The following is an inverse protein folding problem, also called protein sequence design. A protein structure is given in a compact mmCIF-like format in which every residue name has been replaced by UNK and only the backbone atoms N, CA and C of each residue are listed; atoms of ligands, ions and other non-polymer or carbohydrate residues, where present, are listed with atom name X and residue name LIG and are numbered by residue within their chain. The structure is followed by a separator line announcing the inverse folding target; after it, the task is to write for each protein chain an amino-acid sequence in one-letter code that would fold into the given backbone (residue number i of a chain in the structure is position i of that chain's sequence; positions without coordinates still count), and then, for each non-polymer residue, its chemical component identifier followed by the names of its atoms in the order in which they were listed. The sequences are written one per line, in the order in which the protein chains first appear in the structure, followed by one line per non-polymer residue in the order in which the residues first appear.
data_IF_630184772639
#
_entry.id   IF_630184772639
#
_cell.length_a   1.000
_cell.length_b   1.000
_cell.length_c   1.000
_cell.angle_alpha   90.00
_cell.angle_beta   90.00
_cell.angle_gamma   90.00
#
_symmetry.space_group_name_H-M   'P 1'
#
loop_
_entity.id
_entity.type
_entity.pdbx_description
1 polymer ?
#
# COMPACT_ATOMS: atom_id res chain seq x y z
N UNK A 1 20.89 -8.81 4.42
CA UNK A 1 20.38 -6.78 4.75
C UNK A 1 20.32 -6.85 6.39
N UNK A 2 21.04 -6.06 7.05
CA UNK A 2 20.25 -5.97 8.68
C UNK A 2 18.94 -5.00 8.76
N UNK A 3 18.08 -5.13 9.30
CA UNK A 3 16.98 -4.13 9.56
C UNK A 3 17.62 -2.90 10.03
N UNK A 4 18.69 -2.55 10.91
CA UNK A 4 19.45 -1.62 11.00
C UNK A 4 19.35 -0.58 10.00
N UNK A 5 19.90 -1.21 9.19
CA UNK A 5 20.76 0.02 7.77
C UNK A 5 19.88 0.11 7.01
N UNK A 6 18.68 0.08 6.75
CA UNK A 6 17.60 0.41 5.66
C UNK A 6 16.54 1.22 6.56
N UNK A 7 16.63 1.49 7.63
CA UNK A 7 15.53 2.13 8.49
C UNK A 7 15.76 3.35 8.18
N UNK A 8 15.30 4.14 7.48
CA UNK A 8 14.82 5.40 7.74
C UNK A 8 14.72 6.53 8.90
N UNK A 9 15.14 7.59 8.93
CA UNK A 9 14.96 8.44 10.17
C UNK A 9 13.78 8.64 9.99
N UNK A 10 13.27 9.39 11.46
CA UNK A 10 11.90 9.56 11.53
C UNK A 10 11.12 10.91 10.49
N UNK A 11 11.83 12.01 10.37
CA UNK A 11 11.88 13.24 9.17
C UNK A 11 12.08 12.61 7.71
N UNK A 12 12.51 11.70 7.35
CA UNK A 12 13.11 11.48 6.21
C UNK A 12 11.69 10.53 5.79
N UNK A 13 11.66 9.28 6.77
CA UNK A 13 10.14 8.53 6.69
C UNK A 13 8.64 9.53 6.61
N UNK A 14 8.68 10.47 7.67
CA UNK A 14 7.29 11.36 7.41
C UNK A 14 7.37 12.11 6.12
N UNK A 15 8.41 12.46 5.77
CA UNK A 15 8.18 13.35 4.25
C UNK A 15 7.82 12.29 2.75
N UNK A 16 8.81 10.77 3.32
CA UNK A 16 8.50 10.02 1.85
C UNK A 16 7.06 9.45 2.06
N UNK A 17 6.25 9.62 3.24
CA UNK A 17 5.15 9.21 2.98
C UNK A 17 4.01 10.03 2.71
N UNK A 18 4.40 11.18 3.15
CA UNK A 18 3.33 12.36 2.57
C UNK A 18 3.59 13.28 1.43
N UNK A 19 4.81 12.84 1.07
CA UNK A 19 5.24 13.40 -0.42
C UNK A 19 5.18 12.73 -1.49
N UNK A 20 4.90 11.29 -1.15
CA UNK A 20 5.46 10.32 -2.27
C UNK A 20 4.23 9.14 -2.45
N UNK A 21 3.83 8.44 -0.99
CA UNK A 21 3.29 7.56 -1.09
C UNK A 21 1.77 7.71 -1.16
N UNK A 22 1.35 8.80 0.10
CA UNK A 22 -0.25 9.21 -0.45
C UNK A 22 -0.34 9.99 -1.41
N UNK A 23 -0.02 10.68 -1.98
CA UNK A 23 0.05 11.31 -3.36
C UNK A 23 -0.32 10.45 -4.87
N UNK A 24 0.66 9.25 -4.65
CA UNK A 24 0.73 8.53 -5.31
C UNK A 24 -0.22 7.27 -4.93
N UNK A 25 -1.31 7.29 -3.87
CA UNK A 25 -1.77 6.17 -3.73
C UNK A 25 -3.35 6.85 -4.01
N UNK A 26 -4.40 5.81 -3.71
CA UNK A 26 -5.98 5.77 -3.95
C UNK A 26 -6.64 6.75 -2.39
N UNK A 27 -5.60 7.13 -1.41
CA UNK A 27 -5.77 7.76 -0.39
C UNK A 27 -6.55 8.99 -0.14
N UNK A 28 -6.30 9.52 -1.45
CA UNK A 28 -6.55 10.83 -1.67
C UNK A 28 -8.03 11.17 -2.27
N UNK A 29 -8.35 9.96 -2.57
CA UNK A 29 -9.89 9.83 -3.55
C UNK A 29 -10.65 8.86 -2.59
N UNK A 30 -10.53 7.98 -2.07
CA UNK A 30 -10.78 6.85 -1.56
C UNK A 30 -12.04 7.55 -0.24
N UNK A 31 -13.17 7.14 0.20
CA UNK A 31 -13.82 7.97 0.82
C UNK A 31 -14.32 7.03 2.47
N UNK A 32 -14.33 8.01 3.40
CA UNK A 32 -14.29 7.05 4.61
C UNK A 32 -15.61 6.56 4.98
N UNK A 33 -16.09 5.39 5.26
CA UNK A 33 -17.00 4.44 5.67
C UNK A 33 -17.71 3.99 7.28
N UNK A 34 -18.87 4.91 7.48
CA UNK A 34 -19.68 4.35 8.44
C UNK A 34 -19.06 3.02 9.09
N UNK A 35 -18.89 2.12 8.02
CA UNK A 35 -18.42 0.64 8.33
C UNK A 35 -17.48 0.03 7.25
N UNK A 36 -16.44 0.20 7.56
CA UNK A 36 -15.46 0.37 6.80
C UNK A 36 -15.01 -1.40 7.02
N UNK A 37 -14.11 -1.58 5.41
CA UNK A 37 -13.62 -3.34 5.35
C UNK A 37 -12.55 -3.47 4.89
N UNK A 38 -12.16 -4.28 5.50
CA UNK A 38 -10.50 -4.40 5.47
C UNK A 38 -10.47 -5.93 4.83
N UNK A 39 -9.75 -6.04 3.76
CA UNK A 39 -9.46 -7.74 2.90
C UNK A 39 -8.10 -8.00 2.83
N UNK A 40 -7.62 -8.84 3.78
CA UNK A 40 -5.94 -9.37 3.93
C UNK A 40 -6.09 -10.23 2.89
N UNK A 41 -5.15 -10.40 1.78
CA UNK A 41 -4.85 -11.17 0.67
C UNK A 41 -3.84 -12.35 1.46
N UNK A 42 -4.27 -13.55 1.28
CA UNK A 42 -2.54 -14.56 1.44
C UNK A 42 -3.05 -15.71 0.78
N UNK A 43 -1.27 -16.33 0.27
CA UNK A 43 -1.13 -17.22 -0.69
C UNK A 43 0.36 -16.72 -1.08
N UNK A 44 0.89 -18.34 -1.35
CA UNK A 44 1.99 -18.63 -2.09
C UNK A 44 2.36 -17.44 -3.31
N UNK A 45 3.72 -16.81 -3.09
CA UNK A 45 4.12 -16.33 -4.31
C UNK A 45 3.72 -17.22 -5.65
N UNK A 46 3.10 -16.09 -7.06
CA UNK A 46 2.61 -16.73 -7.97
C UNK A 46 0.92 -17.34 -7.93
N UNK A 47 0.81 -17.55 -7.04
CA UNK A 47 -0.84 -17.90 -6.92
C UNK A 47 -1.77 -17.15 -7.22
N UNK A 48 -1.01 -15.86 -7.98
CA UNK A 48 -2.39 -14.67 -8.63
C UNK A 48 -3.17 -14.20 -7.78
N UNK A 49 -2.58 -13.93 -6.59
CA UNK A 49 -3.06 -12.85 -5.69
C UNK A 49 -3.63 -11.56 -6.38
N UNK A 50 -2.74 -10.92 -7.50
CA UNK A 50 -3.10 -9.55 -8.09
C UNK A 50 -4.51 -9.48 -8.85
N UNK A 51 -4.95 -11.12 -9.41
CA UNK A 51 -6.97 -11.40 -9.56
C UNK A 51 -7.58 -10.42 -8.42
N UNK A 52 -6.93 -11.58 -7.62
CA UNK A 52 -7.82 -11.37 -6.53
C UNK A 52 -8.21 -9.55 -5.45
N UNK A 53 -6.80 -9.01 -6.38
CA UNK A 53 -6.89 -7.26 -5.62
C UNK A 53 -7.81 -6.67 -6.92
N UNK A 54 -8.00 -7.29 -7.80
CA UNK A 54 -8.80 -6.60 -8.84
C UNK A 54 -10.45 -6.92 -8.14
N UNK A 55 -10.73 -8.38 -8.00
CA UNK A 55 -11.33 -8.58 -7.90
C UNK A 55 -12.38 -8.05 -6.50
N UNK A 56 -11.68 -7.26 -5.40
CA UNK A 56 -11.87 -7.00 -3.69
C UNK A 56 -12.15 -5.08 -4.61
N UNK A 57 -11.35 -5.12 -5.73
CA UNK A 57 -11.47 -3.19 -5.93
C UNK A 57 -12.64 -3.67 -6.91
N UNK A 58 -13.37 -4.23 -7.82
CA UNK A 58 -14.92 -4.34 -8.32
C UNK A 58 -15.83 -4.37 -7.39
N UNK A 59 -15.65 -5.48 -6.20
CA UNK A 59 -16.75 -5.48 -5.31
C UNK A 59 -16.45 -4.13 -4.08
N UNK A 60 -15.82 -3.34 -3.82
CA UNK A 60 -16.02 -2.00 -3.44
C UNK A 60 -15.87 -0.81 -4.59
N UNK A 61 -16.65 -1.58 -5.77
CA UNK A 61 -17.08 -0.38 -6.65
C UNK A 61 -15.57 1.04 -6.81
N UNK A 62 -14.43 0.59 -6.69
CA UNK A 62 -13.24 1.06 -6.70
C UNK A 62 -13.07 1.89 -5.67
N UNK A 63 -13.57 2.00 -4.64
CA UNK A 63 -13.55 2.61 -2.95
C UNK A 63 -12.73 1.87 -2.43
N UNK A 64 -11.32 1.39 -2.54
CA UNK A 64 -10.12 1.01 -2.44
C UNK A 64 -8.83 1.67 -1.92
N UNK A 65 -8.06 1.38 -0.91
CA UNK A 65 -6.79 1.27 -0.88
C UNK A 65 -5.96 0.29 -1.10
N UNK A 66 -5.20 0.32 -1.64
CA UNK A 66 -4.69 -1.31 -1.74
C UNK A 66 -3.30 -0.84 -1.66
N UNK A 67 -2.52 -1.29 -0.66
CA UNK A 67 -1.55 -1.27 0.12
C UNK A 67 -0.81 -3.11 -0.19
N UNK A 68 0.13 -2.38 -0.89
CA UNK A 68 1.20 -3.34 -1.27
C UNK A 68 2.62 -3.41 -1.08
N UNK A 69 3.31 -3.94 0.20
CA UNK A 69 4.56 -3.77 0.62
C UNK A 69 5.48 -3.82 -0.37
N UNK A 70 5.63 -4.76 -1.66
CA UNK A 70 6.86 -4.91 -2.53
C UNK A 70 6.57 -3.48 -3.53
N UNK A 71 5.59 -2.96 -3.95
CA UNK A 71 5.34 -1.63 -4.45
C UNK A 71 5.84 -0.49 -3.61
N UNK A 72 5.64 -0.87 -1.94
CA UNK A 72 5.79 0.24 -1.34
C UNK A 72 7.23 0.35 -1.09
N UNK A 73 8.43 -0.49 -1.62
CA UNK A 73 9.29 -0.56 -1.57
C UNK A 73 10.51 0.60 -3.04
N UNK A 74 9.65 0.91 -3.81
CA UNK A 74 9.56 1.87 -4.41
C UNK A 74 10.16 2.90 -4.32
N UNK A 75 9.65 3.55 -3.06
CA UNK A 75 9.77 4.96 -2.36
C UNK A 75 10.80 5.04 -1.15
N UNK A 76 11.81 3.60 -1.05
CA UNK A 76 12.45 4.11 -0.12
C UNK A 76 13.86 5.07 -0.99
N UNK A 77 14.64 5.77 -0.51
CA UNK A 77 15.64 6.82 -1.10
C UNK A 77 16.68 6.22 -1.61
N UNK A 78 16.88 4.70 -1.24
CA UNK A 78 17.97 4.06 -2.01
C UNK A 78 17.67 2.53 -2.66
N UNK A 79 16.67 3.01 -2.83
CA UNK A 79 16.08 1.55 -4.16
C UNK A 79 16.40 1.83 -5.35
#
# INVERSE_FOLDING_TARGET
MSASEDRLDSKTHTRVFRDSVIPKSEFNTALSHDRPKAIILGGQPGAGKGGLTRAASMELSGDVVTIDPDVLREYHPTS
#
